data_IF_197425270980
#
_entry.id   IF_197425270980
#
_cell.length_a   1.000
_cell.length_b   1.000
_cell.length_c   1.000
_cell.angle_alpha   90.00
_cell.angle_beta   90.00
_cell.angle_gamma   90.00
#
_symmetry.space_group_name_H-M   'P 1'
#
loop_
_entity.id
_entity.type
_entity.pdbx_description
1 polymer ?
#
# COMPACT_ATOMS: atom_id res chain seq x y z
N UNK A 1 3.54 -21.28 1.42
CA UNK A 1 4.01 -20.06 0.65
C UNK A 1 5.55 -19.22 1.11
N UNK A 2 6.44 -19.24 0.50
CA UNK A 2 7.85 -18.86 0.71
C UNK A 2 7.47 -17.24 0.93
N UNK A 3 7.41 -16.46 1.87
CA UNK A 3 7.18 -14.97 1.94
C UNK A 3 8.64 -14.23 1.50
N UNK A 4 7.83 -13.67 -0.13
CA UNK A 4 8.93 -12.53 -0.78
C UNK A 4 9.25 -11.87 0.81
N UNK A 5 11.22 -11.42 0.57
CA UNK A 5 11.42 -10.82 1.31
C UNK A 5 11.20 -9.65 2.06
N UNK A 6 10.23 -8.95 0.89
CA UNK A 6 9.79 -7.58 0.99
C UNK A 6 8.07 -7.35 1.01
N UNK A 7 7.41 -8.31 1.12
CA UNK A 7 5.95 -8.53 1.57
C UNK A 7 5.77 -8.41 2.93
N UNK A 8 5.13 -7.61 3.12
CA UNK A 8 4.19 -7.05 4.37
C UNK A 8 2.61 -7.02 4.87
N UNK A 9 2.10 -7.67 5.31
CA UNK A 9 0.34 -7.84 5.35
C UNK A 9 0.34 -7.00 7.00
N UNK A 10 -0.79 -6.48 7.02
CA UNK A 10 -1.26 -5.86 8.11
C UNK A 10 -2.99 -5.94 8.59
N UNK A 11 -3.21 -6.08 9.62
CA UNK A 11 -4.71 -5.61 10.14
C UNK A 11 -5.24 -4.64 11.09
N UNK A 12 -6.03 -3.85 9.65
CA UNK A 12 -6.45 -2.65 10.97
C UNK A 12 -7.77 -3.47 11.89
N UNK A 13 -7.29 -3.33 13.40
CA UNK A 13 -8.14 -3.67 14.12
C UNK A 13 -9.44 -2.83 14.19
N UNK A 14 -9.20 -1.47 14.51
CA UNK A 14 -10.12 -0.48 15.11
C UNK A 14 -9.80 0.90 14.00
N UNK A 15 -11.09 1.31 13.42
CA UNK A 15 -10.53 2.62 12.19
C UNK A 15 -11.90 3.30 12.81
N UNK A 16 -11.56 4.52 13.00
CA UNK A 16 -12.74 5.33 12.63
C UNK A 16 -13.50 6.06 11.33
N UNK A 17 -12.68 5.05 10.75
CA UNK A 17 -13.19 5.19 9.33
C UNK A 17 -13.99 3.93 8.50
N UNK A 18 -14.19 3.10 9.21
CA UNK A 18 -15.00 2.13 8.86
C UNK A 18 -14.54 1.26 8.30
N UNK A 19 -12.95 0.93 8.61
CA UNK A 19 -11.99 -0.29 7.92
C UNK A 19 -11.76 -1.09 8.78
N UNK A 20 -12.83 -1.78 9.57
CA UNK A 20 -12.42 -2.86 10.65
C UNK A 20 -12.49 -3.80 9.63
N UNK A 21 -11.52 -4.87 10.76
CA UNK A 21 -10.56 -6.05 9.54
C UNK A 21 -10.20 -6.44 8.84
N UNK A 22 -10.02 -4.61 8.43
CA UNK A 22 -9.06 -4.58 7.03
C UNK A 22 -8.07 -4.94 6.73
N UNK A 23 -7.99 -6.17 6.31
CA UNK A 23 -6.51 -6.48 5.76
C UNK A 23 -5.65 -6.00 4.50
N UNK A 24 -4.73 -5.42 4.76
CA UNK A 24 -4.05 -4.51 3.54
C UNK A 24 -2.56 -5.98 3.03
N UNK A 25 -2.48 -5.92 2.29
CA UNK A 25 -0.71 -6.85 1.69
C UNK A 25 -0.59 -6.20 0.89
N UNK A 26 0.88 -5.52 0.91
CA UNK A 26 2.17 -5.25 0.06
C UNK A 26 3.17 -6.04 -0.43
N UNK A 27 3.07 -6.20 -1.18
CA UNK A 27 4.58 -7.44 -1.57
C UNK A 27 5.49 -6.53 -3.06
N UNK A 28 6.48 -6.44 -2.95
CA UNK A 28 7.50 -5.49 -3.60
C UNK A 28 7.75 -6.93 -4.43
N UNK A 29 8.19 -6.87 -5.96
CA UNK A 29 9.14 -7.35 -6.51
C UNK A 29 9.54 -6.33 -7.88
N UNK A 30 11.08 -6.88 -8.14
CA UNK A 30 12.00 -6.59 -9.43
C UNK A 30 11.26 -6.47 -10.32
N UNK A 31 11.21 -5.27 -10.98
CA UNK A 31 10.41 -5.29 -12.41
C UNK A 31 11.44 -4.43 -13.97
N UNK A 32 12.73 -4.74 -13.10
CA UNK A 32 13.24 -4.52 -14.39
C UNK A 32 13.94 -2.65 -14.30
N UNK A 33 14.97 -2.54 -14.96
CA UNK A 33 15.11 -0.92 -15.19
C UNK A 33 15.29 -0.25 -13.83
N UNK A 34 16.38 -0.72 -12.93
CA UNK A 34 15.67 -0.21 -11.98
C UNK A 34 14.79 0.22 -11.27
N UNK A 35 13.71 -0.56 -11.44
CA UNK A 35 11.98 -0.44 -11.14
C UNK A 35 11.65 -1.49 -10.18
N UNK A 36 10.39 -1.01 -9.16
CA UNK A 36 9.81 -1.67 -8.23
C UNK A 36 8.35 -1.87 -8.87
N UNK A 37 8.23 -3.50 -8.48
CA UNK A 37 6.69 -3.40 -9.14
C UNK A 37 5.78 -3.91 -7.87
N UNK A 38 5.17 -3.03 -7.24
CA UNK A 38 4.27 -3.29 -6.21
C UNK A 38 2.79 -4.04 -6.28
N UNK A 39 3.00 -4.79 -5.34
CA UNK A 39 1.66 -5.91 -5.45
C UNK A 39 0.86 -5.29 -4.63
N UNK A 40 -0.38 -5.13 -4.37
CA UNK A 40 -1.25 -4.46 -3.36
C UNK A 40 -2.16 -5.19 -3.58
N UNK A 41 -3.00 -5.91 -2.67
CA UNK A 41 -4.07 -6.70 -2.46
C UNK A 41 -4.78 -6.16 -0.75
N UNK A 42 -5.68 -6.31 -0.59
CA UNK A 42 -7.07 -5.97 0.49
C UNK A 42 -7.79 -6.97 0.30
N UNK A 43 -8.52 -7.22 1.83
CA UNK A 43 -9.70 -7.93 2.35
C UNK A 43 -10.25 -7.09 3.21
N UNK A 44 -11.76 -6.36 3.11
CA UNK A 44 -12.42 -6.10 3.33
C UNK A 44 -13.62 -6.87 3.87
N UNK A 45 -14.12 -6.49 4.84
CA UNK A 45 -15.55 -6.68 5.63
C UNK A 45 -16.32 -4.94 4.95
N UNK A 46 -17.61 -5.08 3.77
CA UNK A 46 -18.29 -4.20 3.61
C UNK A 46 -18.88 -3.62 4.79
N UNK A 47 -18.41 -2.56 4.85
CA UNK A 47 -19.48 -1.43 5.87
C UNK A 47 -20.80 -1.47 5.34
N UNK A 48 -21.70 -1.57 6.36
CA UNK A 48 -23.19 -1.80 5.87
C UNK A 48 -23.74 -0.12 5.50
N UNK A 49 -23.78 -0.23 4.51
CA UNK A 49 -24.53 1.06 3.60
C UNK A 49 -23.20 1.29 2.32
N UNK A 50 -21.77 0.59 2.50
CA UNK A 50 -20.62 1.34 2.07
C UNK A 50 -20.74 0.52 0.90
N UNK A 51 -20.82 1.50 -0.48
CA UNK A 51 -20.60 1.02 -1.96
C UNK A 51 -19.09 0.67 -1.94
N UNK A 52 -19.32 -0.62 -2.67
CA UNK A 52 -17.76 -1.31 -2.48
C UNK A 52 -16.41 -0.21 -3.86
N UNK A 53 -17.29 0.05 -5.10
CA UNK A 53 -16.37 1.06 -5.71
C UNK A 53 -16.41 2.32 -4.97
N UNK A 54 -16.66 3.02 -4.13
CA UNK A 54 -16.22 4.04 -3.62
C UNK A 54 -15.34 3.56 -2.93
N UNK A 55 -14.90 2.23 -2.01
CA UNK A 55 -14.19 2.20 -1.03
C UNK A 55 -12.67 1.77 -2.00
N UNK A 56 -13.21 1.04 -3.47
CA UNK A 56 -11.79 1.01 -4.10
C UNK A 56 -11.24 2.16 -4.72
N UNK A 57 -12.30 3.12 -4.99
CA UNK A 57 -11.75 4.42 -5.50
C UNK A 57 -10.85 5.26 -4.42
N UNK A 58 -11.48 5.36 -3.02
CA UNK A 58 -10.71 5.65 -1.85
C UNK A 58 -9.04 4.92 -1.30
N UNK A 59 -9.31 3.67 -1.19
CA UNK A 59 -7.89 2.93 -0.96
C UNK A 59 -7.02 3.35 -2.12
N UNK A 60 -7.28 3.34 -3.56
CA UNK A 60 -6.68 3.32 -4.67
C UNK A 60 -6.09 4.67 -4.83
N UNK A 61 -6.69 5.69 -4.04
CA UNK A 61 -6.04 7.04 -3.88
C UNK A 61 -4.86 7.04 -3.12
N UNK A 62 -5.56 6.35 -1.77
CA UNK A 62 -4.68 6.35 -0.94
C UNK A 62 -3.41 5.97 -1.00
N UNK A 63 -3.19 4.51 -1.76
CA UNK A 63 -1.98 4.00 -2.11
C UNK A 63 -1.26 4.71 -3.27
N UNK A 64 -1.97 5.41 -4.09
CA UNK A 64 -0.88 5.82 -4.80
C UNK A 64 -0.41 7.13 -4.48
N UNK A 65 -1.09 7.70 -3.45
CA UNK A 65 -0.50 8.96 -2.57
C UNK A 65 0.54 8.43 -2.00
N UNK A 66 0.55 7.70 -1.40
CA UNK A 66 1.80 6.87 -0.44
C UNK A 66 2.33 6.46 -1.32
N UNK A 67 2.85 5.54 -2.31
CA UNK A 67 3.98 5.76 -3.39
C UNK A 67 4.49 6.42 -3.34
N UNK A 68 3.75 7.49 -4.23
CA UNK A 68 4.43 8.99 -4.98
C UNK A 68 5.17 9.63 -3.44
N UNK A 69 4.94 9.46 -2.37
CA UNK A 69 5.60 10.14 -0.99
C UNK A 69 7.02 9.01 -0.91
N UNK A 70 7.01 7.75 -0.98
CA UNK A 70 7.87 6.82 -0.78
C UNK A 70 9.00 7.79 -2.04
N UNK A 71 8.96 7.90 -3.40
CA UNK A 71 9.40 8.19 -4.47
C UNK A 71 10.24 9.29 -4.17
N UNK A 72 9.56 9.96 -3.61
CA UNK A 72 9.93 11.58 -3.28
C UNK A 72 11.10 11.25 -1.96
N UNK A 73 10.71 10.73 -1.04
CA UNK A 73 11.53 10.20 0.09
C UNK A 73 12.56 9.90 -0.28
N UNK A 74 13.06 8.77 -1.27
CA UNK A 74 13.87 8.44 -1.38
C UNK A 74 14.62 9.12 -2.51
N UNK A 75 14.69 9.94 -3.33
CA UNK A 75 14.70 10.80 -4.21
C UNK A 75 15.83 11.88 -3.20
N UNK A 76 14.99 12.47 -2.43
CA UNK A 76 15.25 13.38 -1.26
C UNK A 76 16.84 12.89 -0.94
N UNK A 77 16.92 11.17 -0.14
CA UNK A 77 17.89 10.51 0.65
C UNK A 77 19.15 10.31 0.03
N UNK A 78 18.66 10.29 -1.67
CA UNK A 78 19.49 9.94 -2.48
C UNK A 78 20.87 11.17 -2.54
N UNK A 79 19.66 12.63 -2.89
CA UNK A 79 20.47 13.49 -2.93
C UNK A 79 21.72 13.66 -1.57
N UNK A 80 20.66 13.97 -0.66
CA UNK A 80 21.67 13.93 0.59
C UNK A 80 22.68 12.83 1.14
N UNK A 81 22.72 11.90 0.39
CA UNK A 81 24.22 11.04 0.71
C UNK A 81 24.97 11.39 -0.12
N UNK A 82 25.05 12.17 -1.49
CA UNK A 82 25.78 12.61 -2.12
C UNK A 82 26.94 14.05 -1.38
N UNK A 83 27.77 13.51 -0.56
CA UNK A 83 28.86 14.50 0.25
C UNK A 83 30.09 13.49 -0.21
#
# INVERSE_FOLDING_TARGET
MDPSPFGYAYEMVLSNVGLDAYVNSLKLSDYGDDSTLVHWSFDINPIEGGCEDSIIDYLGFVYKSCISRIQGAIGSAQESGRL
#
